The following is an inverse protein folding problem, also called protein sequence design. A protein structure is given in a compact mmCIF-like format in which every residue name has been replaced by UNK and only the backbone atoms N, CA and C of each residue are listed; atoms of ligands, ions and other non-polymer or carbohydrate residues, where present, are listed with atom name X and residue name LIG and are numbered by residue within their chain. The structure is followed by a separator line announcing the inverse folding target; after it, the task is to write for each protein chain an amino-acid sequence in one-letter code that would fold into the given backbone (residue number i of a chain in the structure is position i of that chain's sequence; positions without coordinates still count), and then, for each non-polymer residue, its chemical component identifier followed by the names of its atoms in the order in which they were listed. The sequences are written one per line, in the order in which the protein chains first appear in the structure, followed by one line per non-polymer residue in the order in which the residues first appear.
data_IF_792765579638
#
_entry.id   IF_792765579638
#
_cell.length_a   1.000
_cell.length_b   1.000
_cell.length_c   1.000
_cell.angle_alpha   90.00
_cell.angle_beta   90.00
_cell.angle_gamma   90.00
#
_symmetry.space_group_name_H-M   'P 1'
#
loop_
_entity.id
_entity.type
_entity.pdbx_description
1 polymer ?
#
# COMPACT_ATOMS: atom_id res chain seq x y z
N UNK A 1 -77.95 58.03 -18.43
CA UNK A 1 -79.13 57.17 -18.17
C UNK A 1 -78.12 56.73 -16.98
N UNK A 2 -77.98 57.05 -15.69
CA UNK A 2 -78.56 56.40 -14.53
C UNK A 2 -78.33 54.70 -14.28
N UNK A 3 -77.46 54.38 -13.46
CA UNK A 3 -77.44 54.01 -12.25
C UNK A 3 -77.73 51.86 -11.86
N UNK A 4 -77.42 50.96 -11.00
CA UNK A 4 -76.48 50.81 -9.99
C UNK A 4 -75.40 49.63 -10.09
N UNK A 5 -74.33 49.78 -9.21
CA UNK A 5 -73.83 49.10 -8.02
C UNK A 5 -73.92 47.30 -7.93
N UNK A 6 -72.34 46.81 -7.94
CA UNK A 6 -72.93 45.57 -6.76
C UNK A 6 -71.60 45.28 -6.14
N UNK A 7 -71.14 45.36 -5.14
CA UNK A 7 -69.48 45.42 -4.76
C UNK A 7 -70.29 43.31 -4.14
N UNK A 8 -69.54 42.94 -4.41
CA UNK A 8 -69.10 42.42 -2.41
C UNK A 8 -67.52 42.30 -2.31
N UNK A 9 -67.27 42.50 -0.95
CA UNK A 9 -65.86 42.05 -0.09
C UNK A 9 -65.78 40.84 0.00
N UNK A 10 -64.97 40.20 0.33
CA UNK A 10 -64.27 39.39 1.79
C UNK A 10 -62.51 38.92 1.60
N UNK A 11 -62.27 39.36 2.67
CA UNK A 11 -61.04 38.83 3.42
C UNK A 11 -59.62 38.41 2.42
N UNK A 12 -58.65 39.28 3.20
CA UNK A 12 -57.40 38.77 2.63
C UNK A 12 -56.72 38.77 4.04
N UNK A 13 -56.53 37.80 4.74
CA UNK A 13 -55.51 37.29 6.55
C UNK A 13 -54.00 37.60 5.66
N UNK A 14 -53.72 38.19 6.77
CA UNK A 14 -52.14 38.24 6.93
C UNK A 14 -51.26 37.33 7.65
N UNK A 15 -50.25 36.74 6.96
CA UNK A 15 -49.67 35.52 7.85
C UNK A 15 -48.33 35.84 8.21
N UNK A 16 -48.20 35.79 9.48
CA UNK A 16 -47.21 36.54 9.85
C UNK A 16 -45.54 36.91 10.00
N UNK A 17 -44.91 37.58 10.03
CA UNK A 17 -43.23 37.73 10.47
C UNK A 17 -42.88 36.41 11.04
N UNK A 18 -41.76 35.82 10.27
CA UNK A 18 -40.98 35.06 11.27
C UNK A 18 -39.99 35.69 11.48
N UNK A 19 -39.10 36.24 12.86
CA UNK A 19 -37.59 36.31 13.14
C UNK A 19 -36.37 35.85 12.35
N UNK A 20 -35.32 36.62 12.44
CA UNK A 20 -33.99 36.14 11.81
C UNK A 20 -33.57 35.28 12.83
N UNK A 21 -32.73 33.94 12.33
CA UNK A 21 -32.03 33.39 13.20
C UNK A 21 -30.90 34.12 13.81
N UNK A 22 -30.75 33.82 15.36
CA UNK A 22 -29.51 34.39 15.56
C UNK A 22 -28.02 33.61 15.43
N UNK A 23 -27.37 34.41 14.70
CA UNK A 23 -25.96 34.06 14.21
C UNK A 23 -25.06 33.06 14.70
N UNK A 24 -24.14 32.30 13.89
CA UNK A 24 -23.48 31.76 14.18
C UNK A 24 -21.57 32.04 14.38
N UNK A 25 -21.78 32.19 15.42
CA UNK A 25 -20.07 32.71 15.88
C UNK A 25 -19.35 31.64 15.42
N UNK A 26 -18.28 31.85 14.79
CA UNK A 26 -16.85 31.26 14.35
C UNK A 26 -15.78 30.79 15.42
N UNK A 27 -16.48 30.15 16.60
CA UNK A 27 -15.32 29.43 17.58
C UNK A 27 -13.49 29.36 16.94
N UNK A 28 -12.70 30.03 17.03
CA UNK A 28 -11.65 29.59 16.50
C UNK A 28 -10.78 29.50 17.60
N UNK A 29 -10.65 27.81 17.15
CA UNK A 29 -9.66 26.99 17.96
C UNK A 29 -8.42 27.48 18.04
N UNK A 30 -8.09 27.80 19.17
CA UNK A 30 -6.44 27.93 19.59
C UNK A 30 -6.21 27.07 20.45
N UNK A 31 -5.10 26.26 19.20
CA UNK A 31 -4.59 24.68 20.51
C UNK A 31 -3.66 25.17 21.66
N UNK A 32 -3.79 24.62 22.91
CA UNK A 32 -2.98 24.70 23.70
C UNK A 32 -1.55 24.49 23.88
N UNK A 33 -0.72 25.67 24.37
CA UNK A 33 0.75 25.55 24.31
C UNK A 33 1.15 24.21 25.42
N UNK A 34 2.53 23.44 24.44
CA UNK A 34 3.07 22.38 24.94
C UNK A 34 3.31 22.40 26.07
N UNK A 35 3.33 21.12 27.22
CA UNK A 35 3.90 21.03 28.62
C UNK A 35 5.41 21.35 28.83
N UNK A 36 5.54 22.10 29.52
CA UNK A 36 6.97 22.66 29.55
C UNK A 36 7.78 21.38 30.01
N UNK A 37 9.00 21.40 29.32
CA UNK A 37 9.98 19.88 29.30
C UNK A 37 10.85 20.38 30.76
N UNK A 38 10.83 19.06 31.69
CA UNK A 38 11.37 18.66 32.86
C UNK A 38 12.98 19.62 32.55
N UNK A 39 13.63 20.04 33.42
CA UNK A 39 14.98 20.31 33.66
C UNK A 39 16.00 18.92 33.52
N UNK A 40 16.67 18.79 32.66
CA UNK A 40 17.63 17.69 32.72
C UNK A 40 19.01 18.11 33.96
N UNK A 41 18.68 16.76 34.55
CA UNK A 41 20.54 16.93 35.59
C UNK A 41 21.45 16.36 35.03
N UNK A 42 22.10 17.40 34.74
CA UNK A 42 23.57 16.57 34.57
C UNK A 42 24.42 15.94 35.52
N UNK A 43 24.31 14.80 35.03
CA UNK A 43 25.07 13.32 36.00
C UNK A 43 26.84 14.17 35.30
N UNK A 44 27.15 14.58 36.39
CA UNK A 44 29.07 14.64 36.09
C UNK A 44 29.42 13.11 36.12
N UNK A 45 30.02 12.53 34.81
CA UNK A 45 30.63 11.37 35.55
C UNK A 45 32.25 11.38 35.97
N UNK A 46 32.26 10.91 36.83
CA UNK A 46 33.81 11.21 37.07
C UNK A 46 34.86 10.41 36.81
N UNK A 47 36.43 11.13 36.54
CA UNK A 47 37.46 10.74 36.72
C UNK A 47 37.81 9.42 37.39
N UNK A 48 38.01 8.03 36.84
CA UNK A 48 38.56 7.23 36.93
C UNK A 48 39.88 6.61 36.31
N UNK A 49 40.80 6.81 36.35
CA UNK A 49 42.03 6.42 36.26
C UNK A 49 43.06 5.09 36.76
N UNK A 50 43.33 4.54 36.28
CA UNK A 50 44.13 3.66 36.93
C UNK A 50 45.63 3.38 35.73
N UNK A 51 46.08 3.96 36.67
CA UNK A 51 47.54 3.87 36.33
C UNK A 51 48.10 2.48 36.23
N UNK A 52 48.03 1.81 34.88
CA UNK A 52 48.95 0.09 35.11
C UNK A 52 50.23 0.84 34.65
N UNK A 53 51.14 0.48 36.11
CA UNK A 53 52.63 -0.47 35.77
C UNK A 53 53.05 -1.69 35.99
N UNK A 54 53.24 -1.95 34.67
CA UNK A 54 53.70 -3.33 34.38
C UNK A 54 54.75 -3.62 33.48
N UNK A 55 55.83 -4.24 33.69
CA UNK A 55 57.65 -3.77 33.07
C UNK A 55 57.99 -4.55 31.74
N UNK A 56 58.67 -3.70 30.97
CA UNK A 56 59.68 -4.64 29.96
C UNK A 56 60.13 -6.15 29.90
N UNK A 57 60.27 -6.95 29.62
CA UNK A 57 61.46 -6.91 28.66
C UNK A 57 61.74 -6.96 27.41
N UNK A 58 62.69 -6.64 26.37
CA UNK A 58 63.58 -7.54 25.29
C UNK A 58 63.00 -7.22 24.26
N UNK A 59 63.73 -6.75 22.96
CA UNK A 59 65.30 -6.56 22.68
C UNK A 59 65.44 -7.31 21.27
N UNK A 60 65.55 -6.80 20.22
CA UNK A 60 66.03 -6.82 18.71
C UNK A 60 66.95 -5.50 18.21
N UNK A 61 67.89 -5.94 17.77
CA UNK A 61 68.88 -4.68 17.44
C UNK A 61 68.56 -5.32 15.63
N UNK A 62 68.41 -4.73 15.08
CA UNK A 62 69.21 -5.02 13.18
C UNK A 62 68.60 -3.27 12.59
N UNK A 63 69.67 -3.26 11.51
CA UNK A 63 70.36 -1.71 11.43
C UNK A 63 69.96 -0.58 10.23
N UNK A 64 70.28 0.36 10.70
CA UNK A 64 70.39 1.89 9.46
C UNK A 64 70.14 1.44 8.23
N UNK A 65 69.18 1.76 7.56
CA UNK A 65 69.61 2.87 6.44
C UNK A 65 69.02 2.65 5.14
N UNK A 66 69.34 3.74 4.35
CA UNK A 66 69.06 5.26 4.45
C UNK A 66 67.47 5.82 4.15
N UNK A 67 67.45 6.94 4.27
CA UNK A 67 66.04 7.82 4.12
C UNK A 67 66.48 8.40 2.99
N UNK A 68 65.14 8.94 1.95
CA UNK A 68 65.64 10.25 1.17
C UNK A 68 64.47 11.20 1.78
N UNK A 69 65.03 12.11 1.31
CA UNK A 69 64.38 13.39 2.04
C UNK A 69 63.01 13.92 1.49
N UNK A 70 62.31 14.72 2.07
CA UNK A 70 61.36 15.27 1.61
C UNK A 70 61.24 16.47 0.82
N UNK A 71 61.06 16.38 -0.41
CA UNK A 71 60.73 17.53 -1.40
C UNK A 71 59.18 18.53 -0.78
N UNK A 72 59.62 19.82 -0.99
CA UNK A 72 58.46 20.78 -0.56
C UNK A 72 57.59 21.05 -2.03
N UNK A 73 56.43 21.23 -1.52
CA UNK A 73 55.66 22.35 -2.16
C UNK A 73 55.73 22.86 -3.50
N UNK A 74 54.51 22.32 -4.25
CA UNK A 74 53.64 23.40 -5.35
C UNK A 74 51.97 23.16 -5.02
N UNK A 75 51.60 23.98 -4.14
CA UNK A 75 50.09 24.60 -4.02
C UNK A 75 49.61 24.62 -5.13
N UNK A 76 48.66 24.03 -5.71
CA UNK A 76 47.81 24.33 -6.90
C UNK A 76 46.39 25.33 -6.46
N UNK A 77 45.74 26.19 -7.08
CA UNK A 77 45.24 27.27 -6.92
C UNK A 77 43.98 26.61 -6.42
N UNK A 78 43.15 26.89 -5.25
CA UNK A 78 42.12 27.45 -5.23
C UNK A 78 40.54 27.48 -6.10
N UNK A 79 39.98 26.73 -6.58
CA UNK A 79 39.11 27.47 -8.03
C UNK A 79 38.29 27.98 -7.64
N UNK A 80 38.05 29.47 -7.62
CA UNK A 80 37.39 30.60 -7.32
C UNK A 80 35.88 30.18 -7.72
N UNK A 81 34.67 30.51 -7.23
CA UNK A 81 33.33 30.22 -7.02
C UNK A 81 32.99 30.87 -8.37
N UNK A 82 32.88 29.89 -9.09
CA UNK A 82 32.24 30.91 -10.51
C UNK A 82 30.39 31.28 -10.30
N UNK A 83 30.42 32.45 -10.08
CA UNK A 83 29.28 33.37 -9.35
C UNK A 83 28.06 32.39 -10.44
N UNK A 84 26.82 31.83 -9.62
CA UNK A 84 25.78 31.49 -10.87
C UNK A 84 25.02 32.53 -10.97
N UNK A 85 24.47 32.56 -12.78
CA UNK A 85 23.44 33.80 -13.00
C UNK A 85 22.03 33.64 -12.31
N UNK A 86 21.62 34.43 -11.78
CA UNK A 86 20.51 35.27 -10.77
C UNK A 86 19.38 34.50 -12.34
N UNK A 87 18.32 33.52 -11.59
CA UNK A 87 17.01 33.68 -12.21
C UNK A 87 16.06 34.65 -12.32
N UNK A 88 15.82 35.08 -13.49
CA UNK A 88 14.65 35.89 -13.99
C UNK A 88 13.46 35.41 -13.66
N UNK A 89 12.59 36.59 -13.39
CA UNK A 89 11.23 35.80 -12.66
C UNK A 89 10.51 35.39 -14.30
N UNK A 90 9.87 34.41 -13.82
CA UNK A 90 9.06 34.00 -14.71
C UNK A 90 7.93 34.19 -14.57
N UNK A 91 7.26 35.02 -15.78
CA UNK A 91 5.92 35.52 -15.74
C UNK A 91 4.75 34.71 -15.49
N UNK A 92 3.50 34.53 -14.50
CA UNK A 92 2.56 34.11 -14.61
C UNK A 92 1.51 34.42 -15.54
N UNK A 93 0.93 33.32 -16.55
CA UNK A 93 0.39 33.74 -17.58
C UNK A 93 -1.37 33.55 -16.64
N UNK A 94 -1.98 34.73 -16.75
CA UNK A 94 -3.34 34.89 -16.69
C UNK A 94 -3.98 34.37 -17.03
N UNK A 95 -4.67 33.54 -16.94
CA UNK A 95 -5.58 32.47 -17.42
C UNK A 95 -7.16 33.31 -17.35
N UNK A 96 -7.89 33.42 -18.16
CA UNK A 96 -9.05 34.16 -18.10
C UNK A 96 -10.47 32.95 -17.62
N UNK A 97 -11.34 33.21 -17.11
CA UNK A 97 -12.42 32.39 -17.21
C UNK A 97 -13.23 31.83 -18.05
N UNK A 98 -13.25 30.64 -18.55
CA UNK A 98 -14.69 30.10 -19.25
C UNK A 98 -15.75 30.22 -18.79
N UNK A 99 -16.61 30.40 -19.64
CA UNK A 99 -18.41 31.25 -19.72
C UNK A 99 -18.69 29.81 -19.58
N UNK A 100 -19.73 29.23 -18.35
CA UNK A 100 -21.10 28.38 -18.70
C UNK A 100 -21.91 28.85 -19.88
N UNK A 101 -22.71 28.06 -20.74
CA UNK A 101 -23.49 27.98 -21.27
C UNK A 101 -24.78 27.49 -20.24
N UNK A 102 -25.66 28.08 -20.31
CA UNK A 102 -26.79 27.50 -19.45
C UNK A 102 -27.76 27.04 -20.69
N UNK A 103 -29.02 25.91 -20.30
CA UNK A 103 -29.84 25.55 -21.14
C UNK A 103 -30.94 25.29 -20.42
N UNK A 104 -32.18 26.30 -21.22
CA UNK A 104 -33.55 26.37 -20.44
C UNK A 104 -34.25 24.90 -20.41
N UNK A 105 -35.11 24.63 -19.93
CA UNK A 105 -36.00 23.87 -19.90
C UNK A 105 -36.97 23.66 -21.39
N UNK A 106 -37.97 22.58 -21.59
CA UNK A 106 -39.70 22.11 -22.12
C UNK A 106 -39.04 21.28 -21.99
N UNK A 107 -40.38 20.35 -22.27
CA UNK A 107 -42.18 20.44 -21.86
C UNK A 107 -42.62 18.87 -21.61
N UNK A 108 -43.56 18.63 -21.03
CA UNK A 108 -44.64 17.70 -21.26
C UNK A 108 -44.96 17.15 -22.42
N UNK A 109 -45.73 15.77 -22.67
CA UNK A 109 -46.93 15.60 -21.80
C UNK A 109 -47.09 14.30 -21.89
N UNK A 110 -48.35 13.86 -20.83
CA UNK A 110 -49.47 12.90 -20.62
C UNK A 110 -50.54 12.81 -21.96
N UNK A 111 -51.29 11.77 -21.95
CA UNK A 111 -52.38 11.49 -21.60
C UNK A 111 -52.71 9.78 -21.51
N UNK A 112 -53.37 9.76 -20.84
CA UNK A 112 -53.70 8.32 -20.51
C UNK A 112 -55.90 8.44 -21.48
N UNK A 113 -55.85 7.50 -21.55
CA UNK A 113 -57.15 7.30 -20.81
C UNK A 113 -57.17 5.30 -20.91
N UNK A 114 -58.36 5.36 -19.90
CA UNK A 114 -58.97 3.46 -19.40
C UNK A 114 -59.85 3.54 -20.65
N UNK A 115 -59.88 2.12 -20.47
CA UNK A 115 -61.70 1.14 -20.52
C UNK A 115 -61.00 0.02 -20.86
N UNK A 116 -61.66 -1.62 -20.94
CA UNK A 116 -62.68 -1.46 -19.46
C UNK A 116 -62.93 -3.00 -20.17
N UNK A 117 -63.62 -4.28 -19.17
CA UNK A 117 -64.41 -5.29 -19.49
C UNK A 117 -63.75 -6.75 -20.01
N UNK A 118 -64.10 -7.45 -19.01
CA UNK A 118 -63.72 -8.90 -19.16
C UNK A 118 -64.50 -9.72 -20.21
N UNK A 119 -65.06 -10.72 -20.36
CA UNK A 119 -65.56 -11.86 -19.58
C UNK A 119 -65.07 -13.05 -19.44
N UNK A 120 -65.29 -13.58 -17.79
CA UNK A 120 -65.75 -14.70 -17.26
C UNK A 120 -66.13 -15.94 -18.45
N UNK A 121 -64.56 -17.23 -18.22
CA UNK A 121 -65.25 -18.61 -18.30
C UNK A 121 -63.82 -19.07 -17.25
N UNK A 122 -64.72 -19.73 -16.40
CA UNK A 122 -64.53 -21.14 -15.48
C UNK A 122 -65.31 -22.24 -16.16
N UNK A 123 -64.71 -23.47 -15.90
CA UNK A 123 -63.72 -23.89 -15.38
C UNK A 123 -63.35 -25.56 -16.02
N UNK A 124 -61.91 -26.38 -15.21
CA UNK A 124 -61.84 -27.22 -15.70
C UNK A 124 -60.63 -27.40 -16.21
N UNK A 125 -59.64 -27.15 -15.96
CA UNK A 125 -59.10 -28.90 -15.77
C UNK A 125 -58.02 -28.44 -14.49
N UNK A 126 -57.48 -29.44 -13.29
CA UNK A 126 -57.04 -29.69 -12.42
C UNK A 126 -55.42 -30.39 -12.90
N UNK A 127 -54.38 -29.89 -13.13
CA UNK A 127 -53.51 -30.64 -13.48
C UNK A 127 -52.20 -29.58 -12.73
N UNK A 128 -51.51 -30.41 -11.45
CA UNK A 128 -50.77 -29.56 -10.44
C UNK A 128 -49.54 -29.46 -11.59
N UNK A 129 -49.19 -28.05 -11.03
CA UNK A 129 -47.46 -27.74 -11.37
C UNK A 129 -46.53 -28.53 -10.51
N UNK A 130 -45.80 -29.04 -11.05
CA UNK A 130 -44.35 -29.67 -10.60
C UNK A 130 -43.85 -28.19 -9.88
N UNK A 131 -43.52 -28.51 -8.00
CA UNK A 131 -43.26 -26.83 -7.72
C UNK A 131 -41.79 -27.03 -8.73
N UNK A 132 -41.45 -26.07 -9.45
CA UNK A 132 -40.29 -25.51 -9.70
C UNK A 132 -39.63 -25.08 -8.41
N UNK A 133 -38.91 -25.57 -7.92
CA UNK A 133 -37.86 -25.53 -6.76
C UNK A 133 -37.37 -24.11 -6.59
N UNK A 134 -37.78 -22.96 -6.45
CA UNK A 134 -37.54 -21.59 -6.44
C UNK A 134 -35.83 -21.55 -5.52
N UNK A 135 -34.75 -21.15 -6.27
CA UNK A 135 -33.30 -21.18 -5.87
C UNK A 135 -33.52 -20.90 -4.76
N UNK A 136 -33.03 -21.56 -3.59
CA UNK A 136 -32.77 -21.32 -2.42
C UNK A 136 -32.49 -20.01 -1.88
N UNK A 137 -32.55 -18.97 -1.34
CA UNK A 137 -31.79 -17.46 -1.06
C UNK A 137 -30.64 -18.05 -0.78
N UNK A 138 -29.26 -16.99 -1.27
CA UNK A 138 -27.97 -17.00 -1.36
C UNK A 138 -27.85 -17.44 0.64
N UNK A 139 -27.55 -18.48 1.02
CA UNK A 139 -27.18 -18.20 2.26
C UNK A 139 -25.85 -17.14 2.68
N UNK A 140 -26.46 -16.32 3.49
CA UNK A 140 -25.56 -15.23 3.90
C UNK A 140 -24.66 -15.71 4.71
N UNK A 141 -23.01 -16.01 3.53
CA UNK A 141 -21.99 -16.64 4.18
C UNK A 141 -21.96 -14.80 5.58
N UNK A 142 -21.58 -15.71 6.88
CA UNK A 142 -21.32 -14.62 7.92
C UNK A 142 -19.91 -14.66 7.54
N UNK A 143 -19.39 -13.39 7.54
CA UNK A 143 -17.67 -13.45 7.61
C UNK A 143 -17.30 -13.98 8.71
N UNK A 144 -16.15 -14.85 8.87
CA UNK A 144 -15.21 -14.91 10.00
C UNK A 144 -14.22 -13.80 9.84
N UNK A 145 -14.04 -13.76 11.08
CA UNK A 145 -12.41 -12.45 11.86
C UNK A 145 -11.07 -13.07 10.64
N UNK A 146 -10.84 -12.08 10.05
CA UNK A 146 -9.37 -12.45 9.45
C UNK A 146 -8.70 -12.76 10.81
N UNK A 147 -7.14 -13.90 10.07
CA UNK A 147 -6.81 -14.21 11.35
C UNK A 147 -5.41 -12.70 12.17
N UNK A 148 -5.42 -12.98 13.16
CA UNK A 148 -4.76 -11.86 13.33
C UNK A 148 -3.07 -11.30 12.88
N UNK A 149 -2.77 -10.75 12.22
CA UNK A 149 -1.03 -10.58 11.78
C UNK A 149 -0.09 -9.66 12.80
N UNK A 150 1.20 -9.99 12.74
CA UNK A 150 2.00 -9.42 13.47
C UNK A 150 2.13 -7.85 13.68
N UNK A 151 2.62 -7.62 12.01
CA UNK A 151 2.66 -5.95 11.58
C UNK A 151 1.66 -6.34 10.64
N UNK A 152 1.42 -4.86 10.53
CA UNK A 152 0.41 -4.17 9.98
C UNK A 152 1.43 -2.81 8.86
N UNK A 153 0.81 -2.71 7.40
CA UNK A 153 1.28 -1.82 6.35
C UNK A 153 1.70 -0.02 7.60
N UNK A 154 2.81 0.27 7.92
CA UNK A 154 2.41 1.16 8.36
C UNK A 154 3.39 1.25 9.52
N UNK A 155 3.85 -0.61 10.03
CA UNK A 155 4.63 -0.34 11.28
C UNK A 155 6.14 0.46 10.97
N UNK A 156 6.34 1.08 12.42
CA UNK A 156 7.40 1.32 12.38
C UNK A 156 8.34 0.79 13.51
N UNK A 157 9.61 0.63 13.03
CA UNK A 157 10.50 -0.23 13.83
C UNK A 157 11.12 0.69 15.26
N UNK A 158 11.01 -0.08 16.59
CA UNK A 158 11.31 0.07 17.22
C UNK A 158 12.90 0.23 17.93
N UNK A 159 13.93 0.68 18.12
CA UNK A 159 15.60 0.37 18.59
C UNK A 159 15.52 -0.74 19.43
N UNK A 160 14.69 -1.47 20.31
CA UNK A 160 14.56 -2.99 20.51
C UNK A 160 14.92 -3.69 19.32
N UNK A 161 13.39 -3.52 18.27
CA UNK A 161 13.77 -4.13 17.13
C UNK A 161 14.58 -4.45 16.39
N UNK A 162 15.18 -3.38 16.35
CA UNK A 162 16.42 -2.65 15.30
C UNK A 162 17.54 -3.89 15.66
N UNK A 163 18.20 -3.45 17.32
CA UNK A 163 18.87 -4.33 17.86
C UNK A 163 18.60 -5.58 18.08
N UNK A 164 17.47 -6.13 18.15
CA UNK A 164 17.67 -7.62 18.08
C UNK A 164 17.81 -8.07 16.59
N UNK A 165 17.05 -7.35 15.58
CA UNK A 165 17.21 -7.63 14.10
C UNK A 165 18.88 -7.91 13.81
N UNK A 166 19.68 -7.30 13.98
CA UNK A 166 20.84 -6.97 14.47
C UNK A 166 21.81 -7.77 14.88
N UNK A 167 21.55 -8.62 15.88
CA UNK A 167 21.70 -9.65 16.55
C UNK A 167 21.64 -10.77 15.55
N UNK A 168 20.77 -11.16 15.43
CA UNK A 168 20.08 -11.99 14.51
C UNK A 168 20.68 -12.67 13.04
N UNK A 169 20.98 -10.78 12.99
CA UNK A 169 21.85 -10.87 10.94
C UNK A 169 23.37 -10.83 11.31
N UNK A 170 24.05 -10.86 12.50
CA UNK A 170 25.09 -10.84 12.65
C UNK A 170 26.22 -11.00 11.71
N UNK A 171 25.62 -12.27 10.96
CA UNK A 171 26.83 -13.35 10.00
C UNK A 171 26.79 -12.56 9.20
N UNK A 172 25.98 -11.76 8.61
CA UNK A 172 25.33 -11.47 7.17
C UNK A 172 25.68 -10.10 7.32
N UNK A 173 25.57 -9.26 8.18
CA UNK A 173 24.94 -8.01 8.35
C UNK A 173 25.93 -6.64 7.81
N UNK A 174 27.63 -7.02 7.67
CA UNK A 174 28.19 -6.37 7.07
C UNK A 174 28.38 -6.07 5.55
N UNK A 175 27.96 -7.34 4.86
CA UNK A 175 27.97 -7.21 3.41
C UNK A 175 26.63 -6.79 2.80
N UNK A 176 25.28 -6.93 3.90
CA UNK A 176 24.12 -6.13 3.10
C UNK A 176 24.52 -4.56 3.95
N UNK A 177 24.77 -4.23 4.73
CA UNK A 177 25.33 -3.14 5.12
C UNK A 177 26.20 -2.22 4.10
N UNK A 178 27.07 -2.94 3.43
CA UNK A 178 27.83 -2.44 2.62
C UNK A 178 26.88 -2.32 1.25
N UNK A 179 25.77 -2.77 0.75
CA UNK A 179 24.83 -2.51 -0.22
C UNK A 179 24.10 -1.07 0.09
N UNK A 180 23.26 -1.30 1.23
CA UNK A 180 22.53 -0.04 1.95
C UNK A 180 23.16 1.21 1.56
N UNK A 181 24.94 0.95 2.49
CA UNK A 181 25.73 2.26 2.28
C UNK A 181 25.47 3.30 1.05
N UNK A 182 25.84 1.98 -0.02
CA UNK A 182 25.48 2.65 -1.27
C UNK A 182 24.60 3.45 -2.15
N UNK A 183 23.84 2.55 -1.12
CA UNK A 183 22.42 2.79 -1.35
C UNK A 183 22.18 4.54 -0.90
N UNK A 184 22.25 4.83 0.61
CA UNK A 184 21.90 5.72 0.76
C UNK A 184 22.99 7.05 0.65
N UNK A 185 23.65 7.08 0.28
CA UNK A 185 24.66 8.07 -0.40
C UNK A 185 23.81 8.35 -1.82
N UNK A 186 22.91 7.76 -2.63
CA UNK A 186 22.08 7.81 -3.50
C UNK A 186 20.51 8.90 -3.06
N UNK A 187 20.45 8.86 -1.49
CA UNK A 187 18.97 9.60 -0.72
C UNK A 187 19.47 10.35 -0.17
N UNK A 188 19.93 11.31 0.04
CA UNK A 188 20.47 12.93 0.90
C UNK A 188 19.24 13.20 1.81
N UNK A 189 18.46 12.87 1.81
CA UNK A 189 16.94 13.09 2.44
C UNK A 189 17.15 12.70 3.97
N UNK A 190 17.61 11.24 4.30
CA UNK A 190 18.25 10.59 5.80
C UNK A 190 18.97 11.17 5.87
N UNK A 191 19.09 12.09 7.30
CA UNK A 191 20.13 12.15 8.15
C UNK A 191 20.42 11.84 9.25
N UNK A 192 21.43 11.94 10.15
CA UNK A 192 21.36 11.96 11.60
C UNK A 192 20.91 10.50 12.35
N UNK A 193 20.43 10.62 12.90
CA UNK A 193 19.82 9.73 13.89
C UNK A 193 18.43 8.90 12.86
N UNK A 194 17.81 9.75 12.10
CA UNK A 194 17.02 9.04 11.13
C UNK A 194 17.70 8.21 10.05
N UNK A 195 18.84 8.29 9.65
CA UNK A 195 19.96 7.40 8.74
C UNK A 195 20.45 6.54 9.71
N UNK A 196 21.06 6.06 10.69
CA UNK A 196 21.23 4.52 10.90
C UNK A 196 19.97 3.97 11.29
N UNK A 197 18.40 4.68 11.69
CA UNK A 197 17.28 4.01 12.28
C UNK A 197 17.01 3.78 10.47
N UNK A 198 17.46 4.40 9.57
CA UNK A 198 17.14 3.37 8.39
C UNK A 198 17.74 2.49 7.85
N UNK A 199 18.93 2.26 8.32
CA UNK A 199 20.10 1.59 7.60
C UNK A 199 19.57 0.04 7.98
N UNK A 200 19.21 -0.01 9.69
CA UNK A 200 19.18 -1.11 9.93
C UNK A 200 17.73 -1.80 8.89
N UNK A 201 16.79 -1.16 8.70
CA UNK A 201 15.42 -1.12 8.48
C UNK A 201 15.60 -1.29 6.96
N UNK A 202 16.36 -0.89 6.16
CA UNK A 202 16.87 -0.98 5.08
C UNK A 202 17.74 -2.34 4.29
N UNK A 203 18.55 -2.78 5.45
CA UNK A 203 19.83 -4.16 5.41
C UNK A 203 18.32 -5.34 5.61
N UNK A 204 17.05 -5.08 6.08
CA UNK A 204 16.04 -6.07 6.44
C UNK A 204 15.39 -6.54 5.24
N UNK A 205 15.46 -5.40 4.59
CA UNK A 205 14.83 -5.23 3.25
C UNK A 205 15.55 -5.64 2.16
N UNK A 206 16.94 -5.67 2.08
CA UNK A 206 17.45 -6.04 0.65
C UNK A 206 17.86 -7.40 1.58
N UNK A 207 18.19 -7.82 2.53
CA UNK A 207 18.41 -9.26 2.85
C UNK A 207 17.14 -9.96 2.57
N UNK A 208 16.02 -9.78 2.68
CA UNK A 208 14.76 -10.36 1.71
C UNK A 208 14.86 -10.31 0.67
N UNK A 209 14.82 -9.10 -0.53
CA UNK A 209 14.80 -9.06 -1.80
C UNK A 209 16.06 -10.21 -1.97
N UNK A 210 17.43 -10.25 -1.62
CA UNK A 210 18.64 -11.08 -2.00
C UNK A 210 19.05 -12.41 -1.74
N UNK A 211 18.15 -13.04 -0.85
CA UNK A 211 18.48 -13.92 -0.04
C UNK A 211 17.52 -15.16 0.20
N UNK A 212 18.10 -16.43 -1.12
CA UNK A 212 16.83 -17.45 -1.15
C UNK A 212 17.10 -18.71 -0.32
N UNK A 213 18.55 -18.89 0.43
CA UNK A 213 18.67 -19.62 1.05
C UNK A 213 18.88 -19.71 3.15
N UNK A 214 18.79 -20.35 3.52
CA UNK A 214 19.15 -19.90 4.77
C UNK A 214 17.99 -19.55 5.98
N UNK A 215 18.54 -19.44 7.38
CA UNK A 215 17.58 -19.40 8.53
C UNK A 215 17.40 -17.84 8.19
N UNK A 216 17.27 -17.07 7.46
CA UNK A 216 17.34 -15.46 7.16
C UNK A 216 16.68 -15.72 5.80
N UNK A 217 16.15 -16.30 4.79
CA UNK A 217 15.80 -16.89 3.67
C UNK A 217 14.44 -16.14 3.76
N UNK A 218 13.94 -15.25 2.33
CA UNK A 218 12.34 -14.82 2.35
C UNK A 218 11.09 -16.04 2.49
N UNK A 219 11.82 -17.29 2.15
CA UNK A 219 10.85 -18.84 2.75
C UNK A 219 10.74 -19.17 3.90
N UNK A 220 11.94 -18.78 4.75
CA UNK A 220 12.04 -18.86 5.97
C UNK A 220 10.99 -17.74 6.96
N UNK A 221 11.27 -16.53 6.76
CA UNK A 221 10.77 -15.20 6.60
C UNK A 221 9.22 -15.57 7.07
N UNK A 222 8.41 -15.77 5.42
CA UNK A 222 7.38 -16.01 5.14
C UNK A 222 6.27 -17.04 5.79
N UNK A 223 7.19 -18.38 5.99
CA UNK A 223 6.95 -19.68 7.05
C UNK A 223 7.04 -19.26 8.68
N UNK A 224 7.77 -18.59 8.84
CA UNK A 224 7.64 -17.84 10.30
C UNK A 224 6.55 -17.32 10.79
N UNK A 225 6.49 -16.17 9.51
CA UNK A 225 5.26 -15.32 10.07
C UNK A 225 3.65 -15.72 9.97
N UNK A 226 3.77 -16.81 8.65
CA UNK A 226 2.22 -17.43 8.65
C UNK A 226 2.01 -18.62 9.86
N UNK A 227 3.28 -18.95 10.43
CA UNK A 227 3.00 -19.96 11.51
C UNK A 227 3.05 -19.12 13.34
N UNK A 228 3.38 -18.06 12.80
CA UNK A 228 3.25 -17.30 14.29
C UNK A 228 4.65 -17.04 15.16
N UNK A 229 5.91 -18.18 14.39
CA UNK A 229 6.91 -18.21 14.87
C UNK A 229 7.40 -16.88 15.38
N UNK A 230 8.25 -16.64 16.40
CA UNK A 230 8.33 -15.26 17.30
C UNK A 230 10.35 -14.83 16.99
N UNK A 231 10.93 -15.69 16.91
CA UNK A 231 12.59 -15.40 16.53
C UNK A 231 12.70 -14.07 15.11
N UNK A 232 12.11 -14.66 14.11
CA UNK A 232 11.91 -13.82 12.92
C UNK A 232 11.22 -12.44 13.03
N UNK A 233 10.09 -12.00 14.00
CA UNK A 233 9.62 -11.05 13.94
C UNK A 233 10.55 -10.00 14.37
N UNK A 234 11.71 -9.55 14.76
CA UNK A 234 12.00 -9.01 14.75
C UNK A 234 12.91 -8.01 13.47
N UNK A 235 12.92 -9.25 12.59
CA UNK A 235 13.15 -9.03 11.05
C UNK A 235 12.21 -8.74 9.91
N UNK A 236 11.17 -9.50 10.49
CA UNK A 236 9.56 -8.22 9.80
C UNK A 236 8.93 -7.15 9.88
N UNK A 237 9.97 -6.52 11.53
CA UNK A 237 9.59 -5.23 12.00
C UNK A 237 10.16 -4.62 11.38
N UNK A 238 12.02 -4.89 11.27
CA UNK A 238 12.38 -3.63 10.21
C UNK A 238 12.25 -3.28 8.82
N UNK A 239 11.93 -5.26 8.11
CA UNK A 239 11.28 -4.87 6.56
C UNK A 239 9.97 -4.56 6.25
N UNK A 240 8.96 -4.41 7.39
CA UNK A 240 8.12 -3.37 7.32
C UNK A 240 8.09 -1.77 7.87
N UNK A 241 9.51 -1.65 8.38
CA UNK A 241 9.74 -0.36 8.59
C UNK A 241 9.74 0.42 7.39
N UNK A 242 11.11 -0.50 6.42
CA UNK A 242 12.20 -0.05 5.49
C UNK A 242 10.66 0.04 4.62
N UNK A 243 10.02 -0.46 4.22
CA UNK A 243 8.78 -0.18 2.63
C UNK A 243 8.30 0.80 2.92
N UNK A 244 7.81 1.67 4.16
CA UNK A 244 7.71 2.95 4.54
C UNK A 244 8.11 3.78 3.81
N UNK A 245 9.37 3.91 3.88
CA UNK A 245 10.44 4.70 3.31
C UNK A 245 10.75 4.66 2.04
N UNK A 246 10.28 4.01 0.86
CA UNK A 246 9.99 3.40 -0.27
C UNK A 246 8.92 4.15 -1.23
N UNK A 247 9.68 4.55 -2.42
CA UNK A 247 8.48 5.30 -2.89
C UNK A 247 7.58 4.03 -3.18
N UNK A 248 5.44 5.02 -3.40
CA UNK A 248 4.35 4.34 -3.30
C UNK A 248 4.19 3.76 -5.07
N UNK A 249 4.11 2.27 -5.06
CA UNK A 249 3.09 2.13 -6.93
C UNK A 249 1.88 2.46 -6.59
N UNK A 250 1.35 2.86 -7.49
CA UNK A 250 -0.41 3.03 -7.66
C UNK A 250 -0.30 2.62 -8.88
N UNK A 251 -1.00 1.24 -9.03
CA UNK A 251 -1.06 0.25 -10.30
C UNK A 251 -1.22 -1.00 -10.44
N UNK A 252 -1.58 -1.63 -11.23
CA UNK A 252 -1.41 -3.08 -11.72
C UNK A 252 -0.64 -3.54 -11.45
N UNK A 253 -0.28 -4.59 -11.29
CA UNK A 253 1.11 -5.48 -10.72
C UNK A 253 0.32 -7.33 -10.50
N UNK A 254 0.97 -8.09 -11.20
CA UNK A 254 0.87 -9.46 -11.21
C UNK A 254 2.11 -9.98 -10.39
N UNK A 255 1.27 -11.48 -10.04
CA UNK A 255 1.80 -12.24 -9.13
C UNK A 255 1.45 -13.73 -9.45
N UNK A 256 2.36 -14.72 -10.01
CA UNK A 256 2.10 -15.73 -9.53
C UNK A 256 1.46 -16.84 -8.85
N UNK A 257 0.52 -17.41 -9.09
CA UNK A 257 -0.05 -18.49 -7.65
C UNK A 257 0.85 -19.90 -7.35
N UNK A 258 1.60 -20.12 -7.79
CA UNK A 258 3.11 -20.83 -8.11
C UNK A 258 2.02 -22.63 -9.04
N UNK A 259 3.23 -23.60 -8.40
CA UNK A 259 3.08 -24.76 -9.22
C UNK A 259 2.01 -25.72 -8.49
N UNK A 260 1.81 -25.54 -7.13
CA UNK A 260 0.21 -25.80 -6.28
C UNK A 260 -0.40 -25.27 -6.75
N UNK A 261 -0.89 -24.48 -7.59
CA UNK A 261 -2.19 -23.25 -7.77
C UNK A 261 -2.55 -22.75 -6.41
N UNK A 262 -4.10 -22.77 -6.73
CA UNK A 262 -4.69 -22.45 -5.63
C UNK A 262 -6.40 -23.31 -5.30
N UNK A 263 -6.00 -23.58 -4.25
CA UNK A 263 -6.00 -25.36 -3.82
C UNK A 263 -7.63 -24.73 -3.32
N UNK A 264 -8.11 -23.41 -2.23
CA UNK A 264 -8.98 -22.77 -1.73
C UNK A 264 -9.32 -21.78 -2.77
N UNK A 265 -10.52 -21.76 -4.13
CA UNK A 265 -10.60 -20.40 -4.57
C UNK A 265 -11.25 -19.53 -3.56
N UNK A 266 -11.32 -18.49 -3.71
CA UNK A 266 -12.11 -17.57 -3.17
C UNK A 266 -13.40 -16.67 -4.00
N UNK A 267 -13.97 -16.41 -3.48
CA UNK A 267 -15.09 -15.80 -3.92
C UNK A 267 -15.16 -13.55 -4.08
N UNK A 268 -15.39 -13.42 -5.10
CA UNK A 268 -15.33 -12.34 -5.30
C UNK A 268 -16.41 -11.69 -3.76
N UNK A 269 -16.13 -10.46 -3.64
CA UNK A 269 -16.06 -10.24 -1.78
C UNK A 269 -15.04 -10.48 -0.52
N UNK A 270 -14.50 -11.70 -0.74
CA UNK A 270 -13.33 -12.11 0.02
C UNK A 270 -12.63 -11.11 0.23
N UNK A 271 -11.79 -11.41 1.57
CA UNK A 271 -10.80 -10.77 2.10
C UNK A 271 -9.95 -11.27 2.19
N UNK A 272 -8.57 -11.24 0.68
CA UNK A 272 -7.38 -12.04 1.83
C UNK A 272 -6.32 -10.72 2.76
N UNK A 273 -5.48 -11.75 3.41
CA UNK A 273 -4.50 -11.44 4.23
C UNK A 273 -3.26 -12.32 3.93
N UNK A 274 -1.96 -11.84 4.30
CA UNK A 274 -1.12 -12.76 4.20
C UNK A 274 -0.19 -12.06 5.38
N UNK A 275 0.22 -12.59 6.60
CA UNK A 275 1.27 -12.05 7.41
C UNK A 275 2.50 -11.82 6.69
N UNK A 276 2.82 -12.56 5.89
CA UNK A 276 4.34 -12.39 5.36
C UNK A 276 4.32 -10.95 3.98
N UNK A 277 5.36 -10.67 3.69
CA UNK A 277 5.38 -9.58 2.57
C UNK A 277 5.12 -10.29 0.94
N UNK A 278 4.47 -9.57 0.45
CA UNK A 278 3.80 -9.67 -0.48
C UNK A 278 4.21 -9.07 -1.64
N UNK A 279 5.22 -9.95 -3.05
CA UNK A 279 5.33 -9.14 -3.78
C UNK A 279 5.16 -9.60 -5.20
N UNK A 280 4.85 -8.72 -6.34
CA UNK A 280 4.06 -8.71 -7.60
C UNK A 280 5.05 -7.74 -8.29
N UNK A 281 4.89 -7.86 -9.80
CA UNK A 281 5.61 -7.32 -10.98
C UNK A 281 4.54 -6.48 -11.61
N UNK A 282 4.82 -5.05 -11.41
CA UNK A 282 4.15 -4.53 -12.36
C UNK A 282 4.64 -4.82 -13.93
N UNK A 283 4.14 -4.93 -14.82
CA UNK A 283 4.39 -5.12 -16.26
C UNK A 283 4.20 -3.41 -17.39
N UNK A 284 5.40 -4.19 -18.18
CA UNK A 284 5.90 -2.72 -18.47
C UNK A 284 4.28 -2.88 -20.21
N UNK A 285 4.48 -1.83 -20.62
CA UNK A 285 2.71 -2.41 -22.01
C UNK A 285 3.75 -2.38 -22.78
N UNK A 286 2.75 -4.32 -22.90
CA UNK A 286 2.84 -5.37 -23.92
C UNK A 286 3.85 -6.25 -23.32
N UNK A 287 4.33 -6.49 -22.29
CA UNK A 287 4.84 -7.01 -21.95
C UNK A 287 4.02 -8.34 -21.59
N UNK A 288 4.70 -9.75 -21.64
CA UNK A 288 3.81 -10.75 -21.24
C UNK A 288 3.90 -11.54 -19.96
N UNK A 289 2.83 -11.76 -19.66
CA UNK A 289 2.19 -12.35 -18.45
C UNK A 289 2.46 -13.24 -18.30
N UNK A 290 2.62 -14.24 -17.00
CA UNK A 290 3.01 -15.25 -16.80
C UNK A 290 1.99 -16.17 -17.13
N UNK A 291 2.10 -18.20 -17.26
CA UNK A 291 1.18 -18.82 -17.71
C UNK A 291 0.81 -19.20 -16.58
N UNK A 292 0.00 -19.69 -16.45
CA UNK A 292 -1.15 -20.68 -15.06
C UNK A 292 -2.06 -19.82 -14.21
N UNK A 293 -1.87 -20.09 -12.75
CA UNK A 293 -2.68 -19.46 -11.58
C UNK A 293 -2.29 -18.18 -11.08
N UNK A 294 -2.96 -16.93 -11.47
CA UNK A 294 -2.41 -16.34 -11.15
C UNK A 294 -2.93 -15.07 -10.53
N UNK A 295 -2.59 -13.83 -9.78
CA UNK A 295 -3.19 -12.67 -8.79
C UNK A 295 -2.98 -11.11 -9.85
N UNK A 296 -4.00 -10.66 -9.91
CA UNK A 296 -3.74 -9.07 -10.85
C UNK A 296 -4.23 -8.43 -9.48
N UNK A 297 -3.43 -7.47 -9.32
CA UNK A 297 -3.39 -6.80 -8.10
C UNK A 297 -3.24 -4.95 -8.23
N UNK A 298 -4.77 -4.48 -8.15
CA UNK A 298 -5.08 -2.97 -8.40
C UNK A 298 -4.53 -2.32 -6.71
N UNK A 299 -3.05 -2.04 -7.23
CA UNK A 299 -2.03 -1.48 -5.74
C UNK A 299 -2.60 0.39 -5.41
N UNK A 300 -2.30 0.38 -4.49
CA UNK A 300 -2.17 2.48 -4.14
C UNK A 300 -0.80 2.07 -3.15
N UNK A 301 -0.81 1.17 -2.47
CA UNK A 301 0.27 1.30 -0.97
C UNK A 301 1.44 0.42 -1.42
N UNK A 302 1.77 0.01 -2.20
CA UNK A 302 2.83 -1.36 -2.61
C UNK A 302 4.08 -0.29 -2.59
N UNK A 303 5.30 -0.77 -2.63
CA UNK A 303 5.92 -0.21 -2.44
C UNK A 303 7.23 -0.84 -3.17
N UNK A 304 7.87 0.60 -4.57
CA UNK A 304 8.88 -0.21 -5.57
C UNK A 304 10.54 -0.35 -4.68
N UNK A 305 10.89 -1.16 -4.84
CA UNK A 305 12.07 -1.90 -4.55
C UNK A 305 13.08 -1.72 -5.38
N UNK A 306 12.84 -1.46 -6.53
CA UNK A 306 14.36 -1.29 -7.56
C UNK A 306 15.47 -0.83 -7.37
N UNK A 307 15.62 0.69 -6.23
CA UNK A 307 16.65 1.53 -5.57
C UNK A 307 17.59 0.17 -4.74
N UNK A 308 16.95 -0.94 -4.09
CA UNK A 308 17.85 -1.97 -3.68
C UNK A 308 18.23 -3.13 -4.49
N UNK A 309 17.22 -3.25 -5.25
CA UNK A 309 18.27 -3.93 -6.27
C UNK A 309 18.91 -3.76 -7.50
N UNK A 310 18.90 -2.77 -7.29
CA UNK A 310 19.90 -2.46 -9.05
C UNK A 310 21.22 -3.43 -9.24
N UNK A 311 20.80 -4.11 -9.39
CA UNK A 311 21.76 -5.25 -10.31
C UNK A 311 21.79 -4.40 -12.23
N UNK A 312 23.32 -3.97 -12.08
CA UNK A 312 23.24 -3.10 -13.17
C UNK A 312 23.03 -4.37 -14.69
N UNK A 313 22.63 -5.09 -14.69
CA UNK A 313 22.32 -6.13 -15.52
C UNK A 313 20.66 -6.76 -15.58
N UNK A 314 20.17 -6.30 -14.53
CA UNK A 314 18.47 -6.33 -14.76
C UNK A 314 17.83 -5.45 -15.35
N UNK A 315 17.10 -5.73 -16.61
CA UNK A 315 16.70 -4.33 -16.84
C UNK A 315 15.39 -3.85 -16.59
N UNK A 316 14.42 -2.57 -17.10
CA UNK A 316 13.64 -2.15 -16.53
C UNK A 316 12.05 -3.52 -15.99
N UNK A 317 12.51 -4.62 -16.18
CA UNK A 317 11.66 -5.94 -16.38
C UNK A 317 11.55 -6.04 -14.66
N UNK A 318 12.74 -5.66 -13.75
CA UNK A 318 12.44 -6.34 -12.31
C UNK A 318 12.20 -4.95 -11.36
N UNK A 319 11.24 -3.85 -11.58
CA UNK A 319 10.64 -2.83 -10.87
C UNK A 319 9.58 -3.77 -9.80
N UNK A 320 10.09 -4.46 -8.80
CA UNK A 320 9.18 -4.97 -8.35
C UNK A 320 8.20 -4.75 -7.29
N UNK A 321 7.57 -4.55 -6.93
CA UNK A 321 6.27 -3.85 -5.66
C UNK A 321 6.11 -4.55 -4.57
N UNK A 322 6.63 -4.66 -3.31
CA UNK A 322 6.45 -5.48 -2.24
C UNK A 322 5.19 -4.65 -1.32
N UNK A 323 4.35 -5.41 -1.25
CA UNK A 323 3.28 -5.27 -0.29
C UNK A 323 3.97 -5.37 1.36
N UNK A 324 3.39 -4.38 2.34
CA UNK A 324 3.98 -4.83 3.61
C UNK A 324 3.19 -5.79 3.95
N UNK A 325 4.18 -6.55 5.16
CA UNK A 325 3.04 -7.54 5.70
C UNK A 325 1.73 -7.22 6.21
N UNK A 326 0.61 -7.89 6.04
CA UNK A 326 -0.74 -7.74 6.68
C UNK A 326 -1.56 -6.56 5.80
N UNK A 327 -0.97 -6.41 4.55
CA UNK A 327 -1.54 -5.85 3.45
C UNK A 327 -2.85 -6.49 3.29
N UNK A 328 -3.70 -5.59 3.21
CA UNK A 328 -5.67 -6.23 2.84
C UNK A 328 -6.17 -6.37 1.61
N UNK A 329 -6.49 -7.68 1.22
CA UNK A 329 -6.76 -7.57 -0.42
C UNK A 329 -8.17 -7.99 -0.24
N UNK A 330 -9.08 -7.13 -0.82
CA UNK A 330 -9.90 -7.72 -1.37
C UNK A 330 -10.03 -8.57 -2.90
N UNK A 331 -11.15 -9.46 -2.92
CA UNK A 331 -11.45 -10.44 -4.23
C UNK A 331 -12.32 -9.85 -5.11
N UNK A 332 -11.83 -8.96 -6.12
CA UNK A 332 -13.22 -8.41 -6.78
C UNK A 332 -13.82 -9.16 -8.33
N UNK A 333 -13.05 -10.44 -8.74
CA UNK A 333 -14.05 -11.30 -9.86
C UNK A 333 -12.75 -12.44 -9.77
N UNK A 334 -13.12 -13.37 -10.21
CA UNK A 334 -12.46 -14.73 -10.39
C UNK A 334 -12.50 -15.20 -11.44
N UNK A 335 -11.86 -15.29 -12.57
CA UNK A 335 -11.98 -15.87 -13.87
C UNK A 335 -11.22 -16.67 -14.28
N UNK A 336 -11.23 -17.48 -15.59
CA UNK A 336 -10.69 -18.72 -16.06
C UNK A 336 -9.73 -18.04 -17.41
N UNK A 337 -8.73 -18.45 -17.36
CA UNK A 337 -7.82 -18.07 -18.63
C UNK A 337 -6.47 -18.87 -18.66
N UNK A 338 -7.20 -19.77 -20.31
CA UNK A 338 -5.88 -20.26 -20.58
C UNK A 338 -5.80 -21.81 -19.74
N UNK A 339 -7.08 -22.34 -18.98
CA UNK A 339 -7.31 -23.50 -18.36
C UNK A 339 -7.10 -23.13 -16.69
N UNK A 340 -6.19 -22.08 -16.28
CA UNK A 340 -5.80 -21.72 -15.08
C UNK A 340 -7.17 -20.46 -14.56
N UNK A 341 -6.92 -20.26 -13.13
CA UNK A 341 -8.04 -19.05 -12.49
C UNK A 341 -6.89 -17.86 -12.67
N UNK A 342 -7.72 -16.94 -12.94
CA UNK A 342 -7.05 -15.78 -12.79
C UNK A 342 -7.97 -14.65 -11.44
N UNK A 343 -7.07 -14.34 -10.36
CA UNK A 343 -7.98 -13.76 -9.35
C UNK A 343 -7.71 -12.34 -9.71
N UNK A 344 -8.58 -11.39 -9.56
CA UNK A 344 -8.34 -9.70 -9.39
C UNK A 344 -8.91 -9.01 -8.29
N UNK A 345 -7.73 -8.54 -7.78
CA UNK A 345 -7.57 -8.03 -6.84
C UNK A 345 -7.44 -6.63 -6.13
N UNK A 346 -8.24 -6.05 -5.66
CA UNK A 346 -7.99 -4.41 -4.93
C UNK A 346 -7.21 -4.86 -3.64
N UNK A 347 -6.11 -3.58 -3.47
CA UNK A 347 -5.95 -2.95 -2.30
C UNK A 347 -6.56 -2.62 -1.07
N UNK A 348 -6.99 -3.10 -0.06
CA UNK A 348 -7.58 -1.81 0.62
C UNK A 348 -6.87 -1.58 1.63
N UNK A 349 -6.84 0.15 1.73
CA UNK A 349 -5.90 1.02 2.38
C UNK A 349 -6.99 0.79 3.70
N UNK A 350 -6.02 0.00 4.70
CA UNK A 350 -6.11 0.30 6.52
C UNK A 350 -5.54 1.79 6.77
N UNK A 351 -6.75 2.60 6.88
CA UNK A 351 -6.40 3.87 7.36
C UNK A 351 -6.71 4.01 9.13
N UNK A 352 -6.67 2.77 9.77
CA UNK A 352 -6.58 2.54 11.15
C UNK A 352 -6.22 1.75 11.29
N UNK A 353 -5.03 1.50 12.41
CA UNK A 353 -4.44 0.36 13.18
C UNK A 353 -5.92 -0.54 13.86
N UNK A 354 -5.52 -1.88 13.47
CA UNK A 354 -6.77 -2.92 14.01
C UNK A 354 -7.90 -2.53 13.07
N UNK A 355 -8.39 -1.43 12.94
CA UNK A 355 -10.16 -1.78 12.11
C UNK A 355 -10.31 -3.12 11.21
N UNK A 356 -11.16 -3.62 11.71
CA UNK A 356 -11.61 -5.01 11.11
C UNK A 356 -12.62 -3.84 9.81
N UNK A 357 -11.70 -4.61 8.83
CA UNK A 357 -13.10 -4.50 7.40
C UNK A 357 -14.06 -4.61 7.44
N UNK A 358 -15.20 -3.71 7.25
CA UNK A 358 -16.97 -4.09 7.41
C UNK A 358 -16.64 -5.68 6.68
N UNK A 359 -17.87 -6.61 7.09
CA UNK A 359 -17.43 -7.48 6.77
C UNK A 359 -18.30 -7.58 5.40
N UNK A 360 -17.43 -8.16 4.04
CA UNK A 360 -17.51 -7.64 2.53
C UNK A 360 -18.93 -7.97 2.43
N UNK A 361 -19.74 -6.56 1.92
CA UNK A 361 -21.13 -6.65 1.52
C UNK A 361 -20.89 -7.88 0.10
N UNK A 362 -21.34 -8.46 -0.42
CA UNK A 362 -21.33 -9.19 -1.59
C UNK A 362 -21.08 -7.87 -2.79
N UNK A 363 -21.63 -7.75 -2.55
CA UNK A 363 -21.81 -6.19 -3.78
C UNK A 363 -20.38 -5.03 -3.90
N UNK A 364 -20.06 -5.19 -4.79
CA UNK A 364 -18.84 -4.06 -5.49
C UNK A 364 -19.26 -3.33 -5.19
N UNK A 365 -18.36 -2.12 -4.30
CA UNK A 365 -18.13 -0.61 -4.23
C UNK A 365 -17.77 -0.02 -5.70
N UNK A 366 -18.38 1.44 -5.62
CA UNK A 366 -17.54 1.82 -6.55
C UNK A 366 -16.26 2.10 -6.91
N UNK A 367 -15.54 1.83 -5.84
CA UNK A 367 -14.04 1.98 -5.44
C UNK A 367 -13.48 0.68 -6.24
N UNK A 368 -14.17 -0.62 -5.74
CA UNK A 368 -14.47 -1.95 -6.39
C UNK A 368 -14.46 -1.79 -7.74
N UNK A 369 -15.01 -1.37 -9.00
CA UNK A 369 -15.68 -1.13 -10.17
C UNK A 369 -14.17 -0.19 -10.85
N UNK A 370 -14.70 0.75 -9.93
CA UNK A 370 -13.01 1.17 -10.87
C UNK A 370 -11.81 0.32 -11.16
N UNK A 371 -11.17 -0.17 -9.51
CA UNK A 371 -10.31 -0.68 -9.72
C UNK A 371 -10.57 -2.15 -11.14
N UNK A 372 -11.76 -2.70 -10.88
CA UNK A 372 -12.26 -3.74 -12.10
C UNK A 372 -11.30 -2.98 -13.40
N UNK A 373 -12.00 -2.13 -13.23
CA UNK A 373 -12.29 -1.05 -14.91
C UNK A 373 -10.81 -0.32 -15.62
N UNK A 374 -9.93 -0.72 -14.43
CA UNK A 374 -8.49 -0.26 -14.57
C UNK A 374 -7.67 -1.79 -14.86
N UNK A 375 -8.31 -2.70 -14.00
CA UNK A 375 -7.04 -4.27 -14.23
C UNK A 375 -8.13 -4.42 -15.44
N UNK A 376 -8.88 -4.76 -16.20
CA UNK A 376 -9.75 -4.86 -17.51
C UNK A 376 -9.06 -4.27 -18.89
N UNK A 377 -8.56 -2.85 -18.38
CA UNK A 377 -7.94 -1.82 -19.24
C UNK A 377 -6.47 -2.56 -19.69
N UNK A 378 -5.81 -2.98 -18.46
CA UNK A 378 -4.45 -3.32 -18.39
C UNK A 378 -4.38 -5.04 -18.88
N UNK A 379 -5.38 -5.61 -18.72
CA UNK A 379 -5.78 -6.95 -19.37
C UNK A 379 -5.57 -7.16 -21.19
N UNK A 380 -6.17 -5.99 -21.11
CA UNK A 380 -6.51 -6.02 -22.64
C UNK A 380 -5.74 -5.76 -23.39
N UNK A 381 -3.77 -5.20 -22.73
CA UNK A 381 -3.07 -4.57 -23.30
C UNK A 381 -2.34 -5.75 -23.03
N UNK A 382 -1.88 -6.62 -22.41
CA UNK A 382 -0.97 -7.71 -21.69
C UNK A 382 -1.72 -9.01 -22.29
N UNK A 383 -0.86 -9.81 -23.15
CA UNK A 383 -1.01 -11.64 -23.82
C UNK A 383 -0.45 -12.22 -22.47
N UNK A 384 -0.92 -13.10 -22.61
CA UNK A 384 -0.17 -14.10 -21.93
C UNK A 384 1.19 -14.92 -22.34
N UNK A 385 2.21 -14.95 -21.94
CA UNK A 385 3.61 -15.92 -22.32
C UNK A 385 3.83 -16.87 -23.53
N UNK A 386 4.03 -16.52 -24.42
CA UNK A 386 4.35 -17.98 -25.19
C UNK A 386 5.45 -18.22 -24.86
N UNK A 387 5.35 -19.31 -23.63
CA UNK A 387 6.02 -20.39 -23.38
C UNK A 387 6.25 -19.79 -21.82
N UNK A 388 7.92 -20.79 -21.30
CA UNK A 388 8.14 -20.88 -19.78
C UNK A 388 8.45 -18.95 -20.19
N UNK A 389 7.75 -18.29 -18.96
CA UNK A 389 8.65 -16.63 -18.76
C UNK A 389 9.19 -17.14 -17.62
N UNK A 390 10.32 -16.58 -17.43
CA UNK A 390 11.02 -16.04 -15.89
C UNK A 390 10.18 -15.70 -14.89
N UNK A 391 9.58 -15.93 -14.57
CA UNK A 391 8.98 -15.31 -13.20
C UNK A 391 9.56 -15.40 -12.24
N UNK A 392 9.77 -13.80 -11.59
CA UNK A 392 10.77 -13.89 -10.05
C UNK A 392 9.76 -14.86 -9.18
N UNK A 393 11.02 -15.26 -8.41
CA UNK A 393 10.38 -16.13 -7.14
C UNK A 393 9.93 -15.87 -5.95
N UNK A 394 10.36 -14.29 -5.77
CA UNK A 394 9.60 -13.72 -4.55
C UNK A 394 8.10 -13.21 -5.28
N UNK A 395 7.92 -13.17 -6.52
CA UNK A 395 7.05 -12.67 -7.01
C UNK A 395 5.89 -14.09 -7.55
N UNK A 396 5.90 -15.44 -7.43
CA UNK A 396 5.40 -16.52 -7.53
C UNK A 396 4.82 -17.04 -6.13
N UNK A 397 4.15 -17.95 -6.24
CA UNK A 397 3.14 -18.57 -4.81
C UNK A 397 2.03 -17.72 -4.12
N UNK A 398 1.45 -18.71 -3.06
CA UNK A 398 -0.07 -18.45 -2.98
C UNK A 398 0.04 -17.46 -1.97
N UNK A 399 -0.67 -16.54 -2.24
CA UNK A 399 -1.22 -15.61 -1.28
C UNK A 399 -2.80 -15.87 -0.61
N UNK A 400 -2.35 -15.70 0.89
CA UNK A 400 -2.92 -15.40 1.97
C UNK A 400 -4.08 -16.13 2.92
N UNK A 401 -4.42 -16.46 3.90
CA UNK A 401 -5.36 -16.99 4.64
C UNK A 401 -7.09 -16.42 3.94
N UNK A 402 -7.95 -16.88 3.60
CA UNK A 402 -9.18 -16.36 3.08
C UNK A 402 -10.01 -16.13 4.30
N UNK A 403 -10.20 -14.94 5.02
CA UNK A 403 -11.82 -14.69 6.09
C UNK A 403 -13.09 -15.28 5.81
N UNK A 404 -12.93 -16.06 4.86
CA UNK A 404 -14.69 -16.59 4.40
C UNK A 404 -14.18 -18.30 4.53
N UNK A 405 -13.66 -18.63 5.09
CA UNK A 405 -13.83 -20.10 5.46
C UNK A 405 -15.48 -20.74 5.43
N UNK A 406 -16.28 -21.63 5.06
CA UNK A 406 -16.88 -22.00 5.41
C UNK A 406 -16.85 -23.00 6.66
N UNK A 407 -17.72 -22.52 8.38
CA UNK A 407 -17.34 -23.26 9.55
C UNK A 407 -17.73 -24.74 9.31
N UNK A 408 -16.68 -25.55 9.17
CA UNK A 408 -16.90 -27.39 8.75
C UNK A 408 -18.08 -27.35 10.30
N UNK A 409 -19.16 -27.88 10.08
CA UNK A 409 -19.74 -28.53 11.54
C UNK A 409 -19.19 -29.72 12.30
#
# INVERSE_FOLDING_TARGET
PTVPDRHPATDASPAADAPPAPGAEEDVYVPPPPPARPPMMSVSSGSGDPDEKGPEPTGTEQPAGPEPEPERAESDPEPEPETAPEPEPETTPERAPETAPERETETAPEPEPETETAPERAPETETAPEAETAPAPPVRRVAAPLPPVPFQPGHISTEAERSAFRALAEAVWDRHGTAVARMLTRMPALRGQEQEAARADLIALHLYLTTSEGALSHDELARALRSGDRPLLPYAACLASALRRLPSYRGVAFRGAGAEGIADRPVPGDLLRDPAPVCALPLASGAPRPRGAQYVISSVTGRRVRQLTDQRSAGAARDEVVFPPGTLLRVLDVREEGGAPLILLREVPLTTPHAQPEPGAAELDPADRAALDRIDEVLRGHSVAPGPFDWPELCDGPLGQSANRPVSD
#
